data_IF_901531870301
#
_entry.id   IF_901531870301
#
_cell.length_a   1.000
_cell.length_b   1.000
_cell.length_c   1.000
_cell.angle_alpha   90.00
_cell.angle_beta   90.00
_cell.angle_gamma   90.00
#
_symmetry.space_group_name_H-M   'P 1'
#
loop_
_entity.id
_entity.type
_entity.pdbx_description
1 polymer ?
#
# COMPACT_ATOMS: atom_id res chain seq x y z
N UNK A 1 -15.04 5.64 -13.21
CA UNK A 1 -13.72 5.47 -13.41
C UNK A 1 -13.20 5.97 -12.19
N UNK A 2 -11.85 5.29 -12.08
CA UNK A 2 -10.92 5.22 -10.66
C UNK A 2 -9.40 5.49 -11.37
N UNK A 3 -9.05 7.02 -10.90
CA UNK A 3 -7.79 7.65 -11.23
C UNK A 3 -6.91 7.41 -9.64
N UNK A 4 -5.69 6.43 -10.07
CA UNK A 4 -4.97 6.14 -8.81
C UNK A 4 -3.54 6.49 -9.49
N UNK A 5 -2.88 7.72 -9.06
CA UNK A 5 -1.92 8.27 -9.50
C UNK A 5 -2.13 8.70 -10.81
N UNK A 6 -1.17 7.94 -11.93
CA UNK A 6 -1.49 8.24 -13.59
C UNK A 6 -2.24 7.17 -14.10
N UNK A 7 -2.69 6.34 -13.35
CA UNK A 7 -2.99 5.59 -13.83
C UNK A 7 -4.78 5.19 -13.88
N UNK A 8 -5.44 4.74 -15.16
CA UNK A 8 -6.91 4.78 -15.20
C UNK A 8 -7.66 3.28 -15.04
N UNK A 9 -8.27 3.03 -14.45
CA UNK A 9 -8.78 2.03 -14.51
C UNK A 9 -10.48 1.98 -14.78
N UNK A 10 -11.11 1.19 -15.17
CA UNK A 10 -12.61 0.98 -15.65
C UNK A 10 -13.10 -0.14 -14.46
N UNK A 11 -13.84 0.37 -13.43
CA UNK A 11 -14.53 -0.44 -12.11
C UNK A 11 -15.58 -1.19 -12.81
N UNK A 12 -15.85 -2.31 -12.50
CA UNK A 12 -16.80 -3.51 -12.38
C UNK A 12 -16.98 -4.29 -11.12
N UNK A 13 -18.27 -4.50 -11.10
CA UNK A 13 -18.58 -5.28 -10.01
C UNK A 13 -17.31 -6.51 -9.11
N UNK A 14 -17.02 -6.58 -8.18
CA UNK A 14 -15.68 -7.36 -7.49
C UNK A 14 -14.62 -6.85 -7.38
N UNK A 15 -14.19 -5.82 -8.45
CA UNK A 15 -12.77 -5.01 -8.21
C UNK A 15 -12.35 -4.68 -6.85
N UNK A 16 -11.29 -5.21 -6.70
CA UNK A 16 -10.45 -4.50 -5.38
C UNK A 16 -9.58 -3.96 -5.67
N UNK A 17 -9.16 -2.66 -4.85
CA UNK A 17 -8.10 -1.88 -5.31
C UNK A 17 -7.18 -2.21 -4.28
N UNK A 18 -5.95 -1.69 -4.16
CA UNK A 18 -4.86 -1.86 -3.32
C UNK A 18 -4.32 -0.62 -3.50
N UNK A 19 -4.35 0.25 -2.76
CA UNK A 19 -3.89 1.50 -2.37
C UNK A 19 -2.96 1.94 -1.46
N UNK A 20 -1.66 2.41 -1.88
CA UNK A 20 -0.78 2.89 -0.81
C UNK A 20 -1.29 3.93 -0.03
N UNK A 21 -0.99 4.95 1.11
CA UNK A 21 -1.20 6.11 1.75
C UNK A 21 -0.39 7.25 0.86
N UNK A 22 0.36 7.05 0.02
CA UNK A 22 1.34 8.00 -0.38
C UNK A 22 0.54 8.16 -1.97
N UNK A 23 -0.23 7.18 -2.77
CA UNK A 23 -0.96 7.08 -3.90
C UNK A 23 -2.32 8.00 -4.08
N UNK A 24 -1.83 9.22 -4.93
CA UNK A 24 -2.82 9.63 -4.97
C UNK A 24 -4.13 9.10 -5.98
N UNK A 25 -5.77 9.47 -5.47
CA UNK A 25 -6.47 8.64 -6.06
C UNK A 25 -7.71 9.49 -5.87
N UNK A 26 -8.65 9.07 -7.69
CA UNK A 26 -9.55 9.60 -7.27
C UNK A 26 -11.23 8.97 -7.86
N UNK A 27 -12.07 8.75 -7.69
CA UNK A 27 -12.76 8.08 -7.87
C UNK A 27 -14.07 9.72 -8.86
N UNK A 28 -14.29 8.95 -10.32
CA UNK A 28 -15.42 9.97 -10.80
C UNK A 28 -16.21 9.14 -11.12
N UNK A 29 -17.56 9.54 -10.99
CA UNK A 29 -18.66 8.55 -11.24
C UNK A 29 -19.05 9.30 -12.78
N UNK A 30 -19.27 8.34 -13.35
CA UNK A 30 -19.40 8.43 -15.06
C UNK A 30 -20.78 8.09 -15.24
N UNK A 31 -21.72 7.95 -14.67
CA UNK A 31 -23.07 7.65 -14.79
C UNK A 31 -23.71 7.42 -13.66
N UNK A 32 -25.31 7.69 -13.49
CA UNK A 32 -26.41 8.30 -12.61
C UNK A 32 -26.24 6.79 -11.75
N UNK A 33 -25.71 5.46 -12.03
CA UNK A 33 -25.47 4.50 -11.73
C UNK A 33 -25.39 4.44 -9.73
N UNK A 34 -25.97 3.62 -8.97
CA UNK A 34 -26.01 3.65 -7.85
C UNK A 34 -24.23 2.94 -7.67
N UNK A 35 -23.41 3.60 -6.97
CA UNK A 35 -22.04 3.14 -6.53
C UNK A 35 -21.94 2.55 -4.99
N UNK A 36 -21.90 1.33 -5.12
CA UNK A 36 -21.48 0.99 -3.07
C UNK A 36 -19.99 0.40 -3.63
N UNK A 37 -19.31 0.85 -2.08
CA UNK A 37 -18.17 0.66 -2.27
C UNK A 37 -18.05 0.20 -0.56
N UNK A 38 -16.81 -1.33 -0.50
CA UNK A 38 -16.62 -0.63 0.74
C UNK A 38 -15.02 -0.19 0.68
N UNK A 39 -14.91 0.42 2.06
CA UNK A 39 -13.31 0.98 1.57
C UNK A 39 -12.61 0.24 3.81
N UNK A 40 -11.48 0.14 3.22
CA UNK A 40 -10.93 -0.62 4.53
C UNK A 40 -9.52 0.44 4.53
N UNK A 41 -9.99 0.95 5.59
CA UNK A 41 -8.18 2.36 5.93
C UNK A 41 -7.57 1.44 6.84
N UNK A 42 -5.87 1.19 6.48
CA UNK A 42 -5.53 0.07 7.55
C UNK A 42 -4.35 1.23 8.16
N UNK A 43 -4.00 1.26 9.10
CA UNK A 43 -2.96 2.24 9.93
C UNK A 43 -1.47 1.16 9.42
N UNK A 44 -0.15 1.88 8.65
CA UNK A 44 1.03 1.44 8.60
C UNK A 44 1.94 0.44 10.00
N UNK A 45 1.34 1.24 11.42
CA UNK A 45 1.95 0.91 12.28
C UNK A 45 0.90 -0.48 12.95
N UNK A 46 0.13 -0.56 12.21
CA UNK A 46 -0.46 -2.01 12.64
C UNK A 46 -0.43 -2.75 11.87
N UNK A 47 0.04 -2.72 10.67
CA UNK A 47 0.28 -3.83 9.74
C UNK A 47 2.06 -4.64 9.85
N UNK A 48 2.69 -3.41 10.50
CA UNK A 48 4.22 -3.83 11.07
C UNK A 48 3.58 -4.52 12.33
N UNK A 49 2.86 -4.17 13.41
CA UNK A 49 2.66 -4.85 14.77
C UNK A 49 1.95 -6.75 14.34
N UNK A 50 1.49 -6.86 13.29
CA UNK A 50 0.81 -7.72 13.10
C UNK A 50 1.92 -8.79 12.10
N UNK A 51 2.90 -8.22 11.24
CA UNK A 51 3.44 -8.64 10.70
C UNK A 51 4.49 -9.86 11.31
N UNK A 52 5.45 -10.67 10.73
CA UNK A 52 6.44 -11.57 11.59
C UNK A 52 8.09 -11.20 10.75
N UNK A 53 8.36 -11.43 11.57
CA UNK A 53 9.87 -11.78 10.84
C UNK A 53 9.95 -12.54 9.18
N UNK A 54 8.93 -13.52 8.69
CA UNK A 54 8.77 -13.87 7.73
C UNK A 54 7.85 -13.60 7.11
N UNK A 55 6.98 -13.18 7.70
CA UNK A 55 5.82 -12.34 6.45
C UNK A 55 5.05 -11.06 7.25
N UNK A 56 5.49 -10.05 5.73
CA UNK A 56 5.28 -8.60 6.09
C UNK A 56 3.76 -8.69 5.48
N UNK A 57 2.65 -8.61 5.68
CA UNK A 57 1.09 -8.57 5.80
C UNK A 57 1.09 -7.08 4.82
N UNK A 58 2.02 -5.68 4.80
CA UNK A 58 2.14 -4.82 3.92
C UNK A 58 2.51 -4.87 3.24
N UNK A 59 2.88 -6.07 2.76
CA UNK A 59 3.70 -6.06 0.99
C UNK A 59 2.74 -5.81 -0.01
N UNK A 60 1.28 -6.04 -0.16
CA UNK A 60 0.52 -5.87 -0.93
C UNK A 60 0.32 -4.20 -1.14
N UNK A 61 0.43 -3.51 0.00
CA UNK A 61 0.41 -2.20 -0.14
C UNK A 61 1.75 -1.63 -0.36
N UNK A 62 2.87 -2.01 -0.40
CA UNK A 62 4.32 -1.23 -0.25
C UNK A 62 4.85 -1.94 -1.63
N UNK A 63 4.89 -3.25 -2.17
CA UNK A 63 5.43 -3.87 -3.45
C UNK A 63 5.09 -2.98 -4.37
N UNK A 64 5.79 -2.53 -5.39
CA UNK A 64 5.53 -1.35 -6.37
C UNK A 64 6.36 -1.91 -7.64
N UNK A 65 6.79 -3.35 -7.37
CA UNK A 65 7.77 -3.87 -9.03
C UNK A 65 7.08 -3.73 -10.36
N UNK A 66 7.73 -3.61 -11.48
CA UNK A 66 6.80 -3.24 -12.78
C UNK A 66 7.01 -4.47 -13.38
N UNK A 67 6.11 -5.35 -14.22
CA UNK A 67 4.77 -4.57 -14.32
C UNK A 67 3.47 -4.65 -13.00
N UNK A 68 2.88 -3.61 -12.39
CA UNK A 68 2.37 -3.55 -11.25
C UNK A 68 0.66 -3.28 -11.69
N UNK A 69 0.09 -3.46 -11.11
CA UNK A 69 -1.49 -2.96 -11.08
C UNK A 69 -2.01 -2.90 -9.70
N UNK A 70 -2.62 -2.00 -9.77
CA UNK A 70 -3.53 -1.48 -8.52
C UNK A 70 -4.66 -2.61 -8.10
N UNK A 71 -5.47 -3.28 -9.31
CA UNK A 71 -6.73 -3.43 -8.97
C UNK A 71 -6.56 -5.14 -9.09
N UNK A 72 -7.49 -5.61 -8.62
CA UNK A 72 -7.32 -7.17 -8.36
C UNK A 72 -9.05 -7.30 -8.61
N UNK A 73 -9.09 -8.13 -9.96
CA UNK A 73 -10.30 -9.14 -10.01
C UNK A 73 -10.73 -10.06 -9.67
N UNK A 74 -11.56 -10.06 -8.31
CA UNK A 74 -12.25 -10.72 -7.65
C UNK A 74 -12.72 -11.82 -8.36
N UNK A 75 -12.76 -13.17 -8.57
CA UNK A 75 -14.09 -14.22 -8.79
C UNK A 75 -15.17 -14.04 -7.94
N UNK A 76 -15.77 -15.17 -8.16
CA UNK A 76 -16.92 -14.81 -7.10
C UNK A 76 -17.07 -16.11 -5.77
N UNK A 77 -16.11 -16.81 -5.99
CA UNK A 77 -15.75 -17.30 -4.90
C UNK A 77 -14.42 -16.87 -3.69
N UNK A 78 -13.98 -15.97 -4.32
CA UNK A 78 -12.85 -14.93 -3.75
C UNK A 78 -13.69 -13.61 -3.33
N UNK A 79 -14.81 -13.19 -3.57
CA UNK A 79 -15.88 -12.08 -3.35
C UNK A 79 -16.47 -12.49 -2.57
N UNK A 80 -16.92 -13.74 -2.28
CA UNK A 80 -17.69 -14.49 -1.01
C UNK A 80 -16.70 -14.72 -0.05
N UNK A 81 -15.11 -14.97 0.22
CA UNK A 81 -14.54 -15.27 1.47
C UNK A 81 -14.33 -13.52 1.99
N UNK A 82 -13.92 -12.66 0.30
CA UNK A 82 -14.04 -11.25 1.07
C UNK A 82 -14.50 -11.14 2.28
N UNK A 83 -15.85 -11.18 1.49
CA UNK A 83 -17.35 -10.24 2.11
C UNK A 83 -17.42 -10.98 3.28
N UNK A 84 -17.00 -12.52 3.46
CA UNK A 84 -17.06 -13.27 4.89
C UNK A 84 -16.37 -12.52 5.66
N UNK A 85 -15.06 -12.51 5.79
CA UNK A 85 -13.82 -11.87 6.54
C UNK A 85 -14.39 -9.99 6.85
N UNK A 86 -15.01 -9.11 5.96
CA UNK A 86 -15.72 -8.12 6.56
C UNK A 86 -16.56 -8.48 7.55
N UNK A 87 -17.46 -9.11 7.03
CA UNK A 87 -18.33 -9.46 8.23
C UNK A 87 -18.35 -9.86 9.17
N UNK A 88 -17.05 -11.22 9.22
CA UNK A 88 -16.71 -11.65 10.66
C UNK A 88 -15.90 -10.03 11.10
N UNK A 89 -15.52 -9.50 10.84
CA UNK A 89 -14.91 -8.16 11.09
C UNK A 89 -15.89 -7.33 11.90
N UNK A 90 -16.82 -6.71 10.91
CA UNK A 90 -17.65 -5.93 11.14
C UNK A 90 -18.80 -6.28 12.35
N UNK A 91 -19.29 -7.78 12.50
CA UNK A 91 -20.26 -8.13 13.17
C UNK A 91 -19.65 -9.10 14.36
N UNK A 92 -18.34 -8.80 14.59
CA UNK A 92 -17.99 -9.29 16.11
C UNK A 92 -18.98 -9.06 17.47
N UNK A 93 -19.22 -9.70 17.88
CA UNK A 93 -19.52 -9.47 19.09
C UNK A 93 -19.71 -10.59 20.49
N UNK A 94 -19.41 -10.00 21.89
CA UNK A 94 -19.55 -10.64 22.97
C UNK A 94 -18.33 -11.31 23.81
N UNK A 95 -17.84 -12.23 24.29
CA UNK A 95 -16.64 -12.33 24.65
C UNK A 95 -15.42 -12.37 23.30
N UNK A 96 -14.34 -12.01 23.83
CA UNK A 96 -13.27 -12.31 22.62
C UNK A 96 -13.64 -11.70 21.34
N UNK A 97 -14.45 -10.50 21.53
CA UNK A 97 -14.86 -10.05 20.01
C UNK A 97 -13.65 -9.46 19.28
N UNK A 98 -12.81 -8.94 20.15
CA UNK A 98 -11.50 -8.23 19.35
C UNK A 98 -10.21 -8.95 19.36
N UNK A 99 -10.45 -9.91 19.81
CA UNK A 99 -9.62 -11.37 18.69
C UNK A 99 -10.13 -12.05 17.73
N UNK A 100 -11.40 -12.22 17.85
CA UNK A 100 -12.10 -12.76 16.46
C UNK A 100 -12.33 -11.90 15.03
N UNK A 101 -11.97 -10.05 15.79
CA UNK A 101 -12.04 -9.19 14.50
C UNK A 101 -10.52 -8.91 14.10
N UNK A 102 -9.68 -9.31 14.99
CA UNK A 102 -7.91 -9.05 15.00
C UNK A 102 -7.53 -10.41 13.75
N UNK A 103 -8.31 -11.85 14.48
CA UNK A 103 -7.92 -12.98 13.35
C UNK A 103 -8.62 -13.12 12.24
N UNK A 104 -9.36 -12.38 12.02
CA UNK A 104 -10.39 -12.33 10.72
C UNK A 104 -9.68 -11.42 10.10
N UNK A 105 -9.14 -10.26 10.40
CA UNK A 105 -8.46 -9.18 9.78
C UNK A 105 -7.05 -9.93 9.25
N UNK A 106 -6.18 -10.27 9.77
CA UNK A 106 -5.25 -11.29 9.43
C UNK A 106 -5.42 -12.08 8.33
N UNK A 107 -6.22 -13.17 8.25
CA UNK A 107 -6.76 -13.89 7.57
C UNK A 107 -7.38 -13.10 6.04
N UNK A 108 -7.90 -12.20 6.36
CA UNK A 108 -8.63 -11.05 5.25
C UNK A 108 -7.16 -10.91 4.61
N UNK A 109 -5.69 -10.44 5.37
CA UNK A 109 -4.21 -9.92 4.77
C UNK A 109 -3.61 -10.40 4.07
N UNK A 110 -3.68 -11.66 4.67
CA UNK A 110 -2.92 -13.01 4.03
C UNK A 110 -3.46 -13.43 2.53
N UNK A 111 -4.90 -13.20 2.85
CA UNK A 111 -5.29 -14.05 1.46
C UNK A 111 -4.91 -12.63 0.01
N UNK A 112 -5.56 -11.34 0.63
CA UNK A 112 -5.04 -10.31 -0.35
C UNK A 112 -3.70 -10.15 -0.59
N UNK A 113 -2.65 -10.50 0.28
CA UNK A 113 -1.21 -10.63 -0.42
C UNK A 113 -0.96 -11.73 -1.27
N UNK A 114 -1.43 -12.87 -0.51
CA UNK A 114 -1.62 -14.20 -2.08
C UNK A 114 -2.08 -13.82 -3.31
N UNK A 115 -3.58 -13.19 -3.34
CA UNK A 115 -4.19 -12.54 -4.25
C UNK A 115 -3.18 -12.03 -4.93
N UNK A 116 -2.49 -10.33 -4.60
CA UNK A 116 -1.61 -10.06 -5.21
C UNK A 116 -0.09 -10.62 -5.45
N UNK A 117 0.44 -11.56 -4.98
CA UNK A 117 1.61 -12.15 -5.58
C UNK A 117 1.02 -13.10 -6.64
N UNK A 118 0.01 -13.68 -6.65
CA UNK A 118 -0.21 -14.65 -7.82
C UNK A 118 -0.68 -13.76 -8.80
N UNK A 119 -1.25 -12.63 -8.71
CA UNK A 119 -1.18 -11.81 -10.11
C UNK A 119 -0.27 -11.04 -10.77
N UNK A 120 0.71 -10.42 -9.98
CA UNK A 120 2.18 -10.09 -10.47
C UNK A 120 3.15 -11.53 -11.14
N UNK A 121 2.74 -13.14 -10.35
CA UNK A 121 3.44 -13.63 -11.12
C UNK A 121 3.04 -13.96 -12.56
N UNK A 122 1.46 -13.99 -12.55
CA UNK A 122 1.01 -14.07 -13.79
C UNK A 122 1.52 -13.32 -15.10
N UNK A 123 1.38 -11.88 -14.81
CA UNK A 123 2.17 -10.87 -15.83
C UNK A 123 3.36 -10.48 -15.98
N UNK A 124 4.16 -11.84 -15.21
CA UNK A 124 5.89 -11.97 -15.10
C UNK A 124 6.29 -12.83 -16.17
N UNK A 125 4.99 -13.84 -16.58
CA UNK A 125 5.30 -15.22 -17.01
C UNK A 125 5.94 -14.94 -18.65
N UNK A 126 6.19 -13.67 -19.09
CA UNK A 126 6.55 -12.99 -20.67
C UNK A 126 8.69 -13.07 -20.19
N UNK A 127 9.29 -13.12 -19.30
CA UNK A 127 10.52 -13.29 -19.27
C UNK A 127 11.15 -13.51 -17.65
N UNK A 128 12.01 -14.87 -17.63
CA UNK A 128 13.24 -15.58 -16.57
C UNK A 128 12.44 -15.54 -15.51
N UNK A 129 12.75 -16.85 -15.15
CA UNK A 129 12.30 -17.44 -13.74
C UNK A 129 13.58 -17.66 -12.96
N UNK A 130 15.04 -16.79 -13.21
CA UNK A 130 15.76 -17.11 -12.31
C UNK A 130 16.40 -16.12 -11.28
N UNK A 131 15.60 -14.82 -11.59
CA UNK A 131 15.72 -13.94 -10.62
C UNK A 131 14.88 -14.11 -9.18
N UNK A 132 13.76 -14.75 -9.11
CA UNK A 132 12.34 -14.82 -8.01
C UNK A 132 12.87 -14.98 -6.90
N UNK A 133 14.05 -15.76 -6.70
CA UNK A 133 14.41 -15.97 -5.54
C UNK A 133 15.55 -14.68 -4.83
N UNK A 134 16.29 -14.13 -5.77
CA UNK A 134 17.23 -13.54 -5.09
C UNK A 134 16.48 -11.49 -4.89
N UNK A 135 14.89 -11.63 -5.70
CA UNK A 135 14.52 -10.88 -5.80
C UNK A 135 13.84 -10.41 -4.37
N UNK A 136 13.23 -11.92 -3.87
CA UNK A 136 12.44 -11.61 -2.47
C UNK A 136 13.20 -11.48 -1.49
N UNK A 137 14.56 -11.04 -1.02
CA UNK A 137 15.90 -10.65 -0.37
C UNK A 137 16.14 -9.46 -0.70
N UNK A 138 16.33 -8.83 -1.81
CA UNK A 138 16.34 -7.65 -1.72
C UNK A 138 15.29 -6.57 -1.94
N UNK A 139 14.29 -6.91 -2.13
CA UNK A 139 12.63 -6.60 -1.78
C UNK A 139 12.33 -6.32 -0.40
N UNK A 140 12.84 -7.09 0.60
CA UNK A 140 12.35 -7.23 1.51
C UNK A 140 13.54 -5.98 2.35
N UNK A 141 14.48 -5.98 1.86
CA UNK A 141 15.65 -4.80 2.64
C UNK A 141 15.33 -3.50 1.91
N UNK A 142 14.81 -3.60 0.51
CA UNK A 142 14.13 -2.19 0.17
C UNK A 142 13.04 -1.53 0.48
N UNK A 143 12.25 -2.20 1.06
CA UNK A 143 10.91 -1.57 1.93
C UNK A 143 11.36 -1.21 3.22
N UNK A 144 12.11 -1.85 3.80
CA UNK A 144 12.77 -1.30 5.27
C UNK A 144 13.78 -0.13 5.14
N UNK A 145 14.35 0.27 3.94
CA UNK A 145 14.89 1.25 3.84
C UNK A 145 14.09 2.88 3.33
N UNK A 146 13.32 1.86 3.06
CA UNK A 146 12.16 3.23 2.36
C UNK A 146 11.43 3.16 3.53
N UNK A 147 10.51 2.94 4.67
CA UNK A 147 10.32 2.72 5.73
C UNK A 147 10.99 4.02 6.47
N UNK A 148 12.36 3.72 6.94
CA UNK A 148 13.17 4.62 7.97
C UNK A 148 13.46 5.81 7.03
N UNK A 149 13.56 5.89 5.80
CA UNK A 149 13.64 7.44 5.00
C UNK A 149 12.17 7.95 5.23
N UNK A 150 11.02 7.55 4.94
CA UNK A 150 9.91 7.92 5.02
C UNK A 150 9.00 8.42 6.47
N UNK A 151 9.98 7.57 7.76
CA UNK A 151 10.20 8.00 9.27
C UNK A 151 10.82 9.46 9.20
N UNK A 152 12.04 9.22 9.01
CA UNK A 152 12.84 10.32 9.41
C UNK A 152 12.24 11.63 8.43
N UNK A 153 11.85 11.44 7.38
CA UNK A 153 10.91 12.67 6.57
C UNK A 153 9.74 13.69 7.28
N UNK A 154 8.79 12.18 8.03
CA UNK A 154 7.77 12.66 8.31
C UNK A 154 8.20 13.15 10.27
N UNK A 155 9.39 13.02 10.61
CA UNK A 155 9.68 13.25 12.24
C UNK A 155 10.53 14.81 11.55
N UNK A 156 11.16 15.12 10.66
CA UNK A 156 11.87 16.16 10.08
C UNK A 156 11.35 17.06 9.55
N UNK A 157 9.49 16.80 8.87
CA UNK A 157 9.21 17.41 7.73
C UNK A 157 8.93 18.58 7.89
N UNK A 158 9.04 19.55 9.22
CA UNK A 158 9.15 21.23 9.73
C UNK A 158 10.45 21.91 9.11
N UNK A 159 11.58 21.10 9.13
CA UNK A 159 13.05 21.54 8.63
C UNK A 159 13.28 21.36 7.35
N UNK A 160 14.31 22.54 7.04
CA UNK A 160 14.28 21.76 5.27
C UNK A 160 14.82 20.43 5.07
N UNK A 161 14.41 19.71 3.87
CA UNK A 161 14.94 18.22 3.83
C UNK A 161 15.50 18.18 2.77
N UNK A 162 17.09 18.10 2.29
CA UNK A 162 17.77 17.70 0.94
C UNK A 162 17.66 16.41 0.68
N UNK A 163 18.01 16.00 -0.62
CA UNK A 163 18.31 14.61 -1.16
C UNK A 163 19.69 14.40 -0.60
N UNK A 164 20.67 14.94 -0.61
CA UNK A 164 21.75 15.47 0.21
C UNK A 164 22.10 14.65 1.23
N UNK A 165 21.27 15.27 1.89
CA UNK A 165 21.12 15.32 3.66
C UNK A 165 20.67 13.59 4.05
N UNK A 166 19.34 13.25 3.42
CA UNK A 166 18.74 11.97 2.96
C UNK A 166 19.65 10.57 2.73
N UNK A 167 20.37 11.07 1.46
CA UNK A 167 21.63 10.16 1.37
C UNK A 167 22.72 9.87 2.17
N UNK A 168 22.95 11.31 2.92
CA UNK A 168 24.07 11.03 3.80
C UNK A 168 23.63 10.25 5.10
N UNK A 169 22.48 10.75 5.33
CA UNK A 169 21.85 9.96 6.69
C UNK A 169 21.88 8.53 6.82
N UNK A 170 21.31 8.14 5.38
CA UNK A 170 20.87 6.68 5.41
C UNK A 170 22.03 5.90 4.48
N UNK A 171 23.36 6.28 4.05
CA UNK A 171 24.27 5.93 3.68
C UNK A 171 24.47 5.61 2.10
N UNK A 172 23.54 5.84 1.69
CA UNK A 172 23.12 6.24 0.08
C UNK A 172 23.86 6.81 -0.77
N UNK A 173 23.90 6.53 -1.84
CA UNK A 173 23.96 7.95 -3.37
C UNK A 173 22.53 8.68 -3.57
N UNK A 174 22.75 9.70 -3.75
CA UNK A 174 21.47 10.32 -4.51
C UNK A 174 20.87 9.91 -5.18
N UNK A 175 21.46 9.05 -6.33
CA UNK A 175 20.50 8.86 -7.45
C UNK A 175 19.81 7.36 -6.68
N UNK A 176 20.47 6.63 -6.00
CA UNK A 176 19.97 5.29 -5.46
C UNK A 176 18.90 5.33 -4.67
N UNK A 177 18.78 6.35 -3.91
CA UNK A 177 17.57 7.22 -2.69
C UNK A 177 16.65 7.35 -3.49
N UNK A 178 16.45 8.35 -4.51
CA UNK A 178 15.20 8.65 -5.55
C UNK A 178 14.80 7.61 -5.81
N UNK A 179 16.09 6.62 -6.55
CA UNK A 179 15.15 5.58 -7.15
C UNK A 179 14.54 4.51 -6.66
N UNK A 180 15.20 4.10 -5.19
CA UNK A 180 13.92 3.25 -4.30
C UNK A 180 13.43 4.13 -3.69
N UNK A 181 13.19 5.18 -3.27
CA UNK A 181 11.69 5.92 -2.75
C UNK A 181 10.63 5.80 -3.85
N UNK A 182 11.07 6.66 -5.48
CA UNK A 182 10.16 6.35 -6.14
C UNK A 182 9.86 5.29 -6.29
N UNK A 183 10.30 4.06 -6.50
CA UNK A 183 9.73 2.38 -6.75
C UNK A 183 8.30 1.97 -5.35
N UNK A 184 8.84 2.47 -4.63
CA UNK A 184 8.29 2.27 -3.77
C UNK A 184 7.15 3.18 -3.02
N UNK A 185 7.23 4.54 -3.06
CA UNK A 185 6.14 4.95 -3.37
C UNK A 185 5.58 5.92 -4.24
N UNK A 186 5.62 5.40 -5.46
CA UNK A 186 4.98 5.78 -6.36
C UNK A 186 5.37 7.02 -6.86
N UNK A 187 6.22 8.18 -6.21
CA UNK A 187 6.45 9.51 -6.25
C UNK A 187 7.93 9.77 -5.84
N UNK A 188 8.29 11.27 -6.15
CA UNK A 188 9.49 11.64 -5.81
C UNK A 188 9.61 12.00 -4.64
N UNK A 189 11.11 12.11 -3.47
CA UNK A 189 11.01 13.00 -2.41
C UNK A 189 10.40 14.12 -2.31
N UNK A 190 10.83 15.18 -3.29
CA UNK A 190 10.30 15.97 -3.04
C UNK A 190 8.76 16.34 -3.00
N UNK A 191 8.10 15.84 -3.98
CA UNK A 191 6.66 15.59 -4.33
C UNK A 191 6.02 15.27 -3.01
N UNK A 192 6.82 14.32 -2.68
CA UNK A 192 6.07 13.59 -1.22
C UNK A 192 6.09 14.71 0.24
N UNK A 193 7.65 15.39 0.35
CA UNK A 193 7.52 16.33 1.36
C UNK A 193 6.48 17.58 1.29
N UNK A 194 6.50 17.97 0.10
CA UNK A 194 5.53 19.01 -0.64
C UNK A 194 3.65 18.53 -0.12
N UNK A 195 3.48 17.42 -0.56
CA UNK A 195 2.28 17.02 -0.64
C UNK A 195 2.00 16.55 1.30
N UNK A 196 2.89 15.97 1.80
CA UNK A 196 3.16 15.85 3.27
C UNK A 196 3.01 17.47 4.26
N UNK A 197 3.15 18.16 3.79
CA UNK A 197 3.71 19.40 4.25
C UNK A 197 2.27 20.38 3.89
N UNK A 198 1.61 20.39 2.79
CA UNK A 198 0.10 20.97 2.63
C UNK A 198 -0.58 20.26 3.39
N UNK A 199 -0.45 18.83 3.44
CA UNK A 199 -1.35 18.03 4.10
C UNK A 199 -2.03 18.85 5.74
N UNK A 200 -0.52 18.93 6.50
CA UNK A 200 -0.44 19.23 7.84
C UNK A 200 -0.84 20.55 7.82
N UNK A 201 -0.69 21.60 6.78
CA UNK A 201 -0.95 22.67 6.99
C UNK A 201 -2.19 23.43 6.77
N UNK A 202 -3.30 22.00 5.92
CA UNK A 202 -4.74 22.22 6.03
C UNK A 202 -5.31 21.72 7.08
N UNK A 203 -4.68 20.96 7.64
CA UNK A 203 -4.77 19.90 8.93
C UNK A 203 -5.28 21.04 9.87
N UNK A 204 -3.82 22.03 10.38
CA UNK A 204 -4.11 22.98 11.54
C UNK A 204 -4.85 24.01 10.92
N UNK A 205 -5.60 24.25 9.84
CA UNK A 205 -6.00 25.69 9.15
C UNK A 205 -7.34 25.27 9.77
N UNK A 206 -7.80 23.83 9.44
CA UNK A 206 -9.42 23.05 9.66
C UNK A 206 -9.97 23.24 11.72
N UNK A 207 -8.70 23.08 12.09
CA UNK A 207 -8.95 22.62 13.51
C UNK A 207 -8.85 24.47 14.41
N UNK A 208 -8.95 25.80 13.43
CA UNK A 208 -9.10 27.06 14.04
C UNK A 208 -10.31 27.66 13.27
#
# INVERSE_FOLDING_TARGET
>A
QFLIDNCFYTIAPGDLFIINQYESHKLTQIDNSVHERIVLSVAPDFMKQISTEQTDLSFCFTHRSTPFSHKLSLNKEQQKRFLYYINKITSAEGFAHDITEYAAFMELMVMLNTLFVRNTEQTSTGENTADAAEYKDSSYRYNHQVDDILTFINQNISQPITIEQLAGQFYLSESYICRIFKSATGTTINKYITARRISIAKAVLNEN
#
